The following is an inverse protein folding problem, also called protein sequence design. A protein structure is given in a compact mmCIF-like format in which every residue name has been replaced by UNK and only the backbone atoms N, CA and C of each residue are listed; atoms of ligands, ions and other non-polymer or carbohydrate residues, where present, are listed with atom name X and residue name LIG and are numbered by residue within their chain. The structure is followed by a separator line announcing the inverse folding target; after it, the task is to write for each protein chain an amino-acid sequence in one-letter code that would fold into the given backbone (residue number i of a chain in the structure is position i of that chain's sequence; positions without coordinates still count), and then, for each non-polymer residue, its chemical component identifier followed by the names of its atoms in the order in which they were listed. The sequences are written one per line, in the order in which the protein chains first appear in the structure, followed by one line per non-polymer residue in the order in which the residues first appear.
data_IF_123465561683
#
_entry.id   IF_123465561683
#
_cell.length_a   1.000
_cell.length_b   1.000
_cell.length_c   1.000
_cell.angle_alpha   90.00
_cell.angle_beta   90.00
_cell.angle_gamma   90.00
#
_symmetry.space_group_name_H-M   'P 1'
#
loop_
_entity.id
_entity.type
_entity.pdbx_description
1 polymer ?
#
# COMPACT_ATOMS: atom_id res chain seq x y z
N UNK A 1 -15.29 10.20 4.52
CA UNK A 1 -14.69 9.83 3.35
C UNK A 1 -15.82 9.35 2.34
N UNK A 2 -15.31 9.53 1.39
CA UNK A 2 -16.28 9.01 -0.06
C UNK A 2 -16.16 7.71 -0.13
N UNK A 3 -17.07 6.92 0.37
CA UNK A 3 -16.51 5.32 -0.30
C UNK A 3 -17.01 5.22 -1.58
N UNK A 4 -16.08 5.70 -2.41
CA UNK A 4 -15.57 5.43 -3.73
C UNK A 4 -14.62 4.99 -3.75
N UNK A 5 -14.15 4.21 -5.28
CA UNK A 5 -13.24 3.69 -5.56
C UNK A 5 -12.05 5.05 -5.77
N UNK A 6 -11.27 5.08 -5.20
CA UNK A 6 -10.33 6.28 -4.88
C UNK A 6 -8.46 6.37 -4.90
N UNK A 7 -8.07 6.75 -3.75
CA UNK A 7 -6.77 6.93 -3.34
C UNK A 7 -5.98 5.47 -3.03
N UNK A 8 -5.34 5.39 -3.67
CA UNK A 8 -4.61 4.26 -3.10
C UNK A 8 -3.11 4.21 -2.45
N UNK A 9 -3.38 4.23 -1.12
CA UNK A 9 -2.35 4.40 -0.07
C UNK A 9 -1.47 3.20 0.80
N UNK A 10 0.33 3.23 0.22
CA UNK A 10 0.84 2.44 0.29
C UNK A 10 1.99 2.81 0.68
N UNK A 11 2.67 1.93 1.57
CA UNK A 11 3.95 1.53 1.76
C UNK A 11 5.35 1.16 0.86
N UNK A 12 6.29 1.23 0.50
CA UNK A 12 7.17 0.79 0.32
C UNK A 12 7.81 -0.09 0.68
N UNK A 13 8.62 -1.11 0.18
CA UNK A 13 9.43 -1.89 0.99
C UNK A 13 10.84 -1.77 -0.32
N UNK A 14 12.00 -1.91 -0.13
CA UNK A 14 13.30 -2.65 -0.84
C UNK A 14 13.80 -3.63 -0.27
N UNK A 15 14.54 -4.12 -1.11
CA UNK A 15 15.23 -6.00 -0.28
C UNK A 15 16.63 -5.56 -0.91
N UNK A 16 17.76 -6.16 -0.08
CA UNK A 16 18.54 -6.62 -0.26
C UNK A 16 19.10 -7.16 -1.90
N UNK A 17 19.79 -6.50 -2.84
CA UNK A 17 20.19 -7.12 -4.04
C UNK A 17 19.11 -6.88 -4.75
N UNK A 18 18.31 -6.31 -4.90
CA UNK A 18 16.90 -5.80 -5.94
C UNK A 18 16.90 -4.28 -6.07
N UNK A 19 17.09 -3.44 -7.05
CA UNK A 19 17.02 -2.14 -7.43
C UNK A 19 15.29 -2.03 -7.26
N UNK A 20 14.21 -2.72 -7.60
CA UNK A 20 12.49 -2.44 -7.45
C UNK A 20 12.28 -2.61 -6.10
N UNK A 21 11.27 -2.03 -6.13
CA UNK A 21 10.46 -1.88 -4.83
C UNK A 21 9.10 -3.09 -4.64
N UNK A 22 8.66 -3.63 -3.62
CA UNK A 22 7.65 -3.58 -3.39
C UNK A 22 6.79 -2.85 -2.75
N UNK A 23 5.16 -2.86 -2.93
CA UNK A 23 4.07 -2.26 -1.85
C UNK A 23 3.42 -3.17 -1.07
N UNK A 24 2.68 -2.51 0.05
CA UNK A 24 1.86 -3.33 0.98
C UNK A 24 0.68 -2.13 1.10
N UNK A 25 -0.98 -1.77 0.58
CA UNK A 25 -1.68 -0.41 1.02
C UNK A 25 -2.90 -0.95 0.39
N UNK A 26 -3.27 0.31 1.45
CA UNK A 26 -4.85 0.00 1.84
C UNK A 26 -5.58 0.89 0.55
N UNK A 27 -6.89 0.93 -0.44
CA UNK A 27 -7.38 1.47 -1.31
C UNK A 27 -9.29 1.45 -0.67
N UNK A 28 -9.74 3.00 -0.27
CA UNK A 28 -10.79 2.78 -0.54
C UNK A 28 -11.88 2.10 -1.48
N UNK A 29 -12.85 1.39 -1.21
CA UNK A 29 -14.15 0.98 -2.46
C UNK A 29 -15.63 1.52 -1.78
N UNK A 30 -16.24 1.28 -3.31
CA UNK A 30 -17.56 1.18 -3.29
C UNK A 30 -17.98 0.42 -1.61
N UNK A 31 -19.25 1.30 -1.55
CA UNK A 31 -19.67 0.17 -0.37
C UNK A 31 -20.44 -0.86 -0.49
N UNK A 32 -20.06 -2.02 -0.16
CA UNK A 32 -21.14 -3.33 -0.40
C UNK A 32 -21.71 -3.77 0.85
N UNK A 33 -23.15 -4.22 0.62
CA UNK A 33 -24.40 -4.51 1.41
C UNK A 33 -24.63 -3.39 2.39
N UNK A 34 -23.96 -2.26 2.40
CA UNK A 34 -24.29 -1.21 3.98
C UNK A 34 -22.89 -1.04 4.59
N UNK A 35 -21.93 -2.20 4.09
CA UNK A 35 -19.89 -1.94 4.87
C UNK A 35 -19.62 -1.33 4.11
N UNK A 36 -18.64 -0.35 4.70
CA UNK A 36 -17.55 -0.18 3.86
C UNK A 36 -16.38 -1.04 3.81
N UNK A 37 -16.15 -0.97 2.21
CA UNK A 37 -14.97 -2.15 1.53
C UNK A 37 -13.89 -1.37 1.16
N UNK A 38 -12.10 -1.50 1.63
CA UNK A 38 -11.26 -1.39 0.96
C UNK A 38 -10.66 -2.62 0.56
N UNK A 39 -9.67 -2.42 -0.49
CA UNK A 39 -8.72 -3.76 -1.45
C UNK A 39 -7.62 -3.32 -1.23
N UNK A 40 -7.20 -4.53 -0.35
CA UNK A 40 -5.97 -4.22 0.51
C UNK A 40 -5.13 -5.06 -0.63
N UNK A 41 -3.97 -3.95 -0.94
CA UNK A 41 -2.52 -4.97 -2.36
C UNK A 41 -1.21 -5.12 -1.74
N UNK A 42 -0.78 -6.11 -1.81
CA UNK A 42 0.33 -6.46 -2.30
C UNK A 42 1.21 -6.74 -3.44
N UNK A 43 1.97 -5.94 -4.03
CA UNK A 43 2.75 -5.97 -5.46
C UNK A 43 4.23 -6.13 -4.99
N UNK A 44 4.93 -6.51 -6.03
CA UNK A 44 5.94 -6.28 -6.06
C UNK A 44 6.41 -6.61 -7.77
N UNK A 45 7.74 -5.43 -8.01
CA UNK A 45 8.14 -5.21 -9.10
C UNK A 45 9.90 -6.14 -9.33
N UNK A 46 10.24 -7.31 -8.60
CA UNK A 46 11.19 -7.48 -8.32
C UNK A 46 10.80 -8.83 -9.69
N UNK A 47 11.82 -8.99 -10.67
CA UNK A 47 11.96 -9.61 -11.99
C UNK A 47 11.95 -11.06 -11.46
N UNK A 48 11.40 -11.91 -12.22
CA UNK A 48 11.78 -13.18 -11.93
C UNK A 48 10.95 -13.63 -10.25
N UNK A 49 10.00 -13.05 -10.16
CA UNK A 49 9.36 -13.34 -8.69
C UNK A 49 8.00 -14.42 -9.60
N UNK A 50 7.67 -14.88 -8.42
CA UNK A 50 6.88 -16.20 -8.91
C UNK A 50 5.98 -16.31 -7.82
N UNK A 51 4.54 -16.67 -8.13
CA UNK A 51 3.32 -17.07 -6.72
C UNK A 51 2.34 -18.13 -7.37
N UNK A 52 1.84 -19.20 -6.66
CA UNK A 52 0.63 -19.98 -7.13
C UNK A 52 -0.37 -19.25 -5.91
N UNK A 53 -0.24 -19.05 -5.24
CA UNK A 53 -1.25 -17.92 -4.65
C UNK A 53 -2.53 -17.18 -5.64
N UNK A 54 -3.99 -17.95 -5.25
CA UNK A 54 -5.27 -17.43 -6.36
C UNK A 54 -5.17 -15.96 -5.93
N UNK A 55 -4.93 -15.13 -5.21
CA UNK A 55 -5.29 -13.78 -5.14
C UNK A 55 -4.25 -12.67 -6.08
N UNK A 56 -3.13 -13.71 -6.66
CA UNK A 56 -1.79 -13.23 -6.94
C UNK A 56 -1.67 -13.31 -8.61
N UNK A 57 -1.49 -12.24 -9.15
CA UNK A 57 -1.43 -12.40 -10.71
C UNK A 57 -0.29 -11.91 -11.12
N UNK A 58 0.58 -12.46 -12.20
CA UNK A 58 1.26 -11.39 -13.13
C UNK A 58 1.24 -10.32 -13.11
N UNK A 59 1.90 -9.13 -13.35
CA UNK A 59 1.43 -8.07 -13.52
C UNK A 59 1.75 -7.53 -15.50
N UNK A 60 0.35 -7.25 -15.79
CA UNK A 60 -0.02 -6.92 -16.87
C UNK A 60 1.08 -6.12 -17.83
N UNK A 61 1.69 -5.04 -17.58
CA UNK A 61 2.60 -4.19 -18.59
C UNK A 61 3.81 -4.40 -17.66
N UNK A 62 4.22 -4.70 -16.60
CA UNK A 62 5.19 -4.83 -16.31
C UNK A 62 6.04 -6.15 -15.37
N UNK A 63 7.03 -6.30 -15.57
CA UNK A 63 7.76 -7.79 -14.66
C UNK A 63 7.08 -7.14 -12.57
N UNK A 64 6.37 -8.47 -12.45
CA UNK A 64 6.52 -8.52 -10.77
C UNK A 64 4.79 -9.29 -10.61
N UNK A 65 4.55 -9.60 -9.52
CA UNK A 65 3.57 -9.79 -8.78
C UNK A 65 2.33 -8.66 -8.51
N UNK A 66 0.91 -9.15 -8.61
CA UNK A 66 0.26 -8.26 -7.81
C UNK A 66 -0.62 -9.14 -7.04
N UNK A 67 -0.83 -8.90 -6.39
CA UNK A 67 -2.26 -9.50 -5.03
C UNK A 67 -3.08 -8.73 -4.41
N UNK A 68 -4.49 -9.08 -4.51
CA UNK A 68 -5.39 -8.19 -3.41
C UNK A 68 -6.48 -8.90 -3.61
N UNK A 69 -7.29 -8.62 -2.28
CA UNK A 69 -8.41 -8.56 -1.77
C UNK A 69 -9.39 -7.75 -1.30
N UNK A 70 -10.79 -8.04 -1.36
CA UNK A 70 -11.47 -6.60 -0.65
C UNK A 70 -11.71 -7.80 0.54
N UNK A 71 -11.66 -6.44 1.38
CA UNK A 71 -12.08 -6.49 3.20
C UNK A 71 -13.13 -5.76 3.38
N UNK A 72 -14.41 -5.83 4.04
CA UNK A 72 -15.00 -5.07 4.70
C UNK A 72 -14.18 -5.05 5.68
N UNK A 73 -14.66 -3.93 6.34
CA UNK A 73 -14.38 -2.73 7.63
C UNK A 73 -14.62 -1.37 7.56
N UNK A 74 -13.77 -0.73 8.61
CA UNK A 74 -14.44 0.90 9.22
C UNK A 74 -13.09 1.57 8.85
N UNK A 75 -12.99 3.09 8.22
CA UNK A 75 -12.21 3.41 7.63
C UNK A 75 -11.57 4.41 8.91
N UNK A 76 -12.22 4.35 10.13
CA UNK A 76 -11.92 5.01 11.62
C UNK A 76 -10.92 3.96 12.11
N UNK A 77 -10.87 2.79 11.92
CA UNK A 77 -10.06 1.66 12.47
C UNK A 77 -8.36 1.81 11.73
N UNK A 78 -7.44 1.31 12.83
CA UNK A 78 -5.97 1.53 12.31
C UNK A 78 -5.93 -0.11 11.61
N UNK A 79 -4.88 0.16 10.85
CA UNK A 79 -4.46 -1.39 9.88
C UNK A 79 -3.35 -1.81 9.83
N UNK A 80 -2.82 -2.35 10.70
CA UNK A 80 -1.49 -3.03 10.41
C UNK A 80 -1.20 -4.04 9.33
N UNK A 81 -0.45 -3.20 8.42
CA UNK A 81 0.50 -3.69 6.91
C UNK A 81 1.30 -4.82 7.26
N UNK A 82 1.44 -6.17 7.22
CA UNK A 82 2.92 -6.91 7.29
C UNK A 82 3.05 -7.10 6.31
N UNK A 83 4.28 -7.30 5.54
CA UNK A 83 5.43 -7.92 4.94
C UNK A 83 6.22 -8.68 5.69
N UNK A 84 5.91 -10.08 5.69
CA UNK A 84 6.57 -10.87 6.32
C UNK A 84 7.32 -11.92 5.68
N UNK A 85 8.31 -12.62 5.86
CA UNK A 85 8.76 -14.01 5.20
C UNK A 85 8.10 -15.24 6.30
N UNK A 86 7.51 -15.96 5.27
CA UNK A 86 7.22 -17.41 5.12
C UNK A 86 7.85 -17.96 5.39
N UNK A 87 8.94 -18.60 4.37
CA UNK A 87 10.05 -19.62 4.12
C UNK A 87 10.66 -19.26 3.29
N UNK A 88 11.88 -19.71 3.05
CA UNK A 88 12.76 -18.86 2.71
C UNK A 88 13.59 -17.52 1.48
N UNK A 89 12.59 -17.61 0.71
CA UNK A 89 12.85 -16.00 0.01
C UNK A 89 10.94 -15.80 -0.76
N UNK A 90 10.13 -16.65 -0.52
CA UNK A 90 8.77 -16.23 0.23
C UNK A 90 8.67 -15.19 1.13
N UNK A 91 7.37 -14.50 0.43
CA UNK A 91 6.93 -13.74 1.52
C UNK A 91 5.27 -13.22 1.58
N UNK A 92 4.80 -13.23 2.34
CA UNK A 92 2.77 -13.26 2.89
C UNK A 92 2.80 -11.74 2.90
N UNK A 93 1.93 -11.07 2.40
CA UNK A 93 1.45 -9.56 2.75
C UNK A 93 -0.04 -9.89 3.49
N UNK A 94 -0.25 -9.35 4.43
CA UNK A 94 -1.28 -9.83 5.87
C UNK A 94 -1.65 -8.29 5.87
N UNK A 95 -2.98 -7.88 6.35
CA UNK A 95 -4.14 -7.06 7.10
C UNK A 95 -4.46 -7.62 8.56
N UNK A 96 -4.03 -6.75 9.53
CA UNK A 96 -4.36 -7.04 10.89
C UNK A 96 -5.65 -5.59 11.11
N UNK A 97 -6.92 -5.68 11.74
CA UNK A 97 -7.49 -4.63 11.73
C UNK A 97 -7.03 -4.72 13.56
N UNK A 98 -6.38 -3.19 13.95
CA UNK A 98 -6.21 -3.09 15.09
C UNK A 98 -6.98 -3.27 16.43
N UNK A 99 -8.25 -3.09 16.05
CA UNK A 99 -9.67 -3.10 17.01
C UNK A 99 -10.14 -3.75 17.13
N UNK A 100 -10.49 -5.02 16.11
CA UNK A 100 -11.07 -6.16 16.59
C UNK A 100 -10.57 -7.63 16.35
N UNK A 101 -9.15 -7.12 15.77
CA UNK A 101 -8.14 -8.17 15.63
C UNK A 101 -8.54 -8.99 14.57
N UNK A 102 -8.96 -9.00 13.69
CA UNK A 102 -9.33 -9.65 12.28
C UNK A 102 -8.38 -9.26 11.37
N UNK A 103 -7.94 -10.91 11.35
CA UNK A 103 -6.66 -10.75 10.19
C UNK A 103 -6.65 -11.29 8.85
N UNK A 104 -6.46 -10.60 7.70
CA UNK A 104 -6.14 -11.42 6.46
C UNK A 104 -5.63 -11.31 5.74
N UNK A 105 -5.48 -12.54 5.18
CA UNK A 105 -4.31 -12.83 4.00
C UNK A 105 -4.78 -12.15 2.56
N UNK A 106 -3.32 -11.38 2.24
CA UNK A 106 -3.49 -10.32 0.85
C UNK A 106 -3.38 -11.28 -0.24
N UNK A 107 -1.54 -12.35 0.57
CA UNK A 107 -1.12 -13.19 -1.25
C UNK A 107 -0.01 -13.51 -0.43
N UNK A 108 0.48 -14.39 -1.31
CA UNK A 108 2.34 -14.96 -0.99
C UNK A 108 2.73 -14.71 -2.58
N UNK A 109 4.12 -14.61 -2.16
CA UNK A 109 4.75 -14.14 -3.57
C UNK A 109 6.05 -14.72 -3.60
N UNK A 110 7.43 -15.36 -4.07
CA UNK A 110 8.48 -15.95 -3.70
C UNK A 110 9.58 -15.20 -4.87
N UNK A 111 10.26 -14.72 -4.24
CA UNK A 111 11.41 -13.59 -4.80
C UNK A 111 12.55 -14.47 -5.36
N UNK A 112 13.32 -14.07 -6.41
CA UNK A 112 14.61 -14.90 -6.88
C UNK A 112 15.61 -15.16 -6.15
N UNK A 113 16.29 -16.51 -5.69
CA UNK A 113 17.10 -16.75 -4.43
C UNK A 113 18.29 -15.92 -4.37
N UNK A 114 18.24 -14.84 -5.08
CA UNK A 114 19.42 -13.91 -4.87
C UNK A 114 18.72 -12.65 -4.54
N UNK A 115 17.86 -12.39 -4.05
CA UNK A 115 17.11 -11.17 -3.48
C UNK A 115 17.32 -11.62 -1.77
N UNK A 116 17.86 -10.70 -1.06
CA UNK A 116 17.87 -10.52 0.17
C UNK A 116 16.89 -9.93 1.31
N UNK A 117 17.12 -9.74 2.02
CA UNK A 117 15.87 -9.38 3.49
C UNK A 117 15.46 -7.91 2.87
N UNK A 118 14.16 -7.81 3.32
CA UNK A 118 14.01 -6.48 3.78
C UNK A 118 14.91 -5.31 4.09
N UNK A 119 15.07 -4.29 3.47
CA UNK A 119 16.30 -3.05 4.10
C UNK A 119 14.88 -2.35 4.60
N UNK A 120 15.66 -1.53 5.58
CA UNK A 120 15.03 -0.26 6.55
C UNK A 120 14.71 0.94 5.93
N UNK A 121 13.78 1.22 6.05
CA UNK A 121 12.77 2.54 5.75
C UNK A 121 12.54 2.42 4.14
N UNK A 122 11.76 2.99 3.46
CA UNK A 122 11.62 3.73 2.30
C UNK A 122 10.56 4.77 2.59
N UNK A 123 9.96 5.09 1.01
CA UNK A 123 8.82 5.95 0.88
C UNK A 123 7.22 5.59 1.24
N UNK A 124 6.22 6.35 1.72
CA UNK A 124 4.66 6.07 1.32
C UNK A 124 4.67 6.80 0.01
N UNK A 125 3.15 6.39 -0.14
CA UNK A 125 2.78 7.14 -1.43
C UNK A 125 0.98 7.42 -1.12
N UNK A 126 1.08 7.83 -1.94
CA UNK A 126 -0.64 8.23 -2.63
C UNK A 126 -0.99 7.96 -4.37
N UNK A 127 -1.68 7.31 -4.67
CA UNK A 127 -2.01 8.06 -5.91
C UNK A 127 -3.74 7.70 -6.25
N UNK A 128 -4.55 8.78 -6.93
CA UNK A 128 -5.44 8.76 -7.19
C UNK A 128 -5.99 7.74 -8.68
N UNK A 129 -6.49 6.43 -8.21
CA UNK A 129 -6.16 5.24 -9.16
C UNK A 129 -6.86 5.08 -10.12
N UNK A 130 -8.30 5.98 -10.08
CA UNK A 130 -9.39 6.19 -11.05
C UNK A 130 -8.65 6.78 -12.40
N UNK A 131 -7.66 7.68 -12.61
CA UNK A 131 -7.16 8.79 -13.43
C UNK A 131 -5.73 7.59 -13.74
N UNK A 132 -4.95 6.35 -13.36
CA UNK A 132 -3.58 6.05 -13.36
C UNK A 132 -3.51 5.82 -14.97
N UNK A 133 -4.83 5.00 -15.82
CA UNK A 133 -4.56 5.19 -17.19
C UNK A 133 -5.46 6.07 -18.10
N UNK A 134 -5.87 7.31 -17.70
CA UNK A 134 -6.48 8.63 -17.86
C UNK A 134 -6.01 8.91 -19.87
N UNK A 135 -6.24 8.48 -20.44
CA UNK A 135 -5.84 9.13 -21.77
C UNK A 135 -6.00 10.38 -22.37
N UNK A 136 -6.82 10.97 -21.26
CA UNK A 136 -6.98 12.52 -21.16
C UNK A 136 -6.58 13.15 -19.86
N UNK A 137 -5.56 14.52 -19.81
CA UNK A 137 -5.24 15.09 -18.63
C UNK A 137 -6.33 14.86 -17.77
N UNK A 138 -6.71 14.54 -16.38
CA UNK A 138 -8.14 14.66 -15.87
C UNK A 138 -7.91 16.50 -15.33
N UNK A 139 -8.61 16.96 -14.47
CA UNK A 139 -8.71 17.72 -13.93
C UNK A 139 -8.53 17.50 -12.49
N UNK A 140 -7.23 17.72 -12.18
CA UNK A 140 -6.92 17.18 -10.69
C UNK A 140 -7.29 18.01 -9.50
N UNK A 141 -7.98 19.45 -9.87
CA UNK A 141 -8.88 20.04 -8.96
C UNK A 141 -10.06 19.51 -8.28
N UNK A 142 -10.78 18.58 -8.97
CA UNK A 142 -11.81 17.97 -8.27
C UNK A 142 -11.64 16.17 -7.73
N UNK A 143 -10.66 16.30 -7.18
CA UNK A 143 -9.67 15.46 -6.31
C UNK A 143 -10.54 15.36 -5.20
N UNK A 144 -11.06 14.07 -4.87
CA UNK A 144 -11.91 14.27 -3.71
C UNK A 144 -10.91 14.28 -2.33
N UNK A 145 -11.73 15.03 -1.48
CA UNK A 145 -11.19 15.65 -0.18
C UNK A 145 -10.56 14.41 0.32
N UNK A 146 -8.99 13.19 1.05
CA UNK A 146 -9.07 12.62 1.72
C UNK A 146 -8.12 13.07 2.89
N UNK A 147 -7.95 12.13 4.34
CA UNK A 147 -7.78 12.71 5.45
C UNK A 147 -6.67 11.20 5.87
N UNK A 148 -4.99 11.11 6.08
CA UNK A 148 -4.95 9.77 6.54
C UNK A 148 -3.57 9.97 7.18
N UNK A 149 -3.49 9.19 8.37
CA UNK A 149 -1.98 8.75 9.03
C UNK A 149 -1.21 7.55 8.26
N UNK A 150 -0.08 8.01 8.23
CA UNK A 150 0.42 7.11 7.94
C UNK A 150 1.59 6.83 8.92
N UNK A 151 1.86 5.35 9.85
CA UNK A 151 2.84 5.49 10.77
C UNK A 151 3.94 4.47 9.91
N UNK A 152 5.22 4.68 10.66
CA UNK A 152 6.32 3.90 10.66
C UNK A 152 6.46 2.37 10.56
N UNK A 153 7.03 1.45 9.77
CA UNK A 153 6.64 0.31 9.99
C UNK A 153 7.65 -0.05 11.35
N UNK A 154 7.14 -0.91 12.30
CA UNK A 154 8.11 -1.57 13.39
C UNK A 154 7.71 -3.41 12.66
N UNK A 155 8.68 -3.78 14.09
CA UNK A 155 9.34 -5.07 14.15
C UNK A 155 8.90 -5.73 14.92
N UNK A 156 8.57 -7.22 15.18
CA UNK A 156 8.33 -7.79 16.62
C UNK A 156 9.78 -8.76 16.38
N UNK A 157 10.61 -9.18 15.88
CA UNK A 157 12.09 -9.05 15.66
C UNK A 157 12.54 -8.64 16.71
N UNK A 158 13.23 -9.57 17.65
CA UNK A 158 14.42 -9.53 18.59
C UNK A 158 15.67 -8.75 17.56
N UNK A 159 15.70 -7.54 18.32
CA UNK A 159 17.43 -6.35 18.05
C UNK A 159 16.73 -5.79 16.87
N UNK A 160 15.61 -5.92 16.23
CA UNK A 160 15.34 -5.32 14.83
C UNK A 160 14.28 -3.63 15.63
N UNK A 161 14.63 -2.50 15.16
CA UNK A 161 14.47 -1.36 15.49
C UNK A 161 15.07 -0.57 14.55
N UNK A 162 14.02 1.00 14.41
CA UNK A 162 14.33 1.85 13.79
C UNK A 162 13.43 1.60 12.49
N UNK A 163 12.66 1.47 12.25
CA UNK A 163 11.64 1.33 11.25
C UNK A 163 11.42 2.58 10.92
N UNK A 164 11.22 2.77 9.51
CA UNK A 164 10.23 4.27 9.21
C UNK A 164 10.15 4.90 7.90
N UNK A 165 9.16 5.51 8.07
CA UNK A 165 9.04 6.03 6.62
C UNK A 165 9.70 7.47 6.22
N UNK A 166 10.61 7.74 5.17
CA UNK A 166 11.59 8.88 4.61
C UNK A 166 10.52 9.80 4.41
N UNK A 167 9.57 9.76 3.98
CA UNK A 167 8.41 11.03 3.18
C UNK A 167 7.68 9.96 2.54
N UNK A 168 6.33 11.19 2.29
CA UNK A 168 5.08 10.13 1.98
C UNK A 168 4.77 11.56 0.07
N UNK A 169 4.68 10.58 -0.57
CA UNK A 169 5.20 11.28 -1.73
C UNK A 169 4.00 11.10 -2.89
N UNK A 170 3.62 11.92 -3.62
CA UNK A 170 2.48 12.02 -4.65
C UNK A 170 2.43 10.97 -5.80
N UNK A 171 1.93 10.26 -6.11
CA UNK A 171 2.11 9.59 -7.55
C UNK A 171 0.65 9.84 -8.84
N UNK A 172 1.20 8.92 -10.11
CA UNK A 172 0.57 9.08 -10.84
C UNK A 172 0.31 10.42 -11.60
N UNK A 173 -1.38 10.51 -12.27
CA UNK A 173 -1.68 11.70 -13.53
C UNK A 173 -1.41 13.10 -12.40
N UNK A 174 -2.16 13.02 -11.24
CA UNK A 174 -1.76 14.59 -10.94
C UNK A 174 -0.52 14.61 -9.62
N UNK A 175 0.07 13.55 -9.82
CA UNK A 175 1.79 14.06 -8.95
C UNK A 175 1.66 15.89 -8.76
N UNK A 176 1.87 16.16 -7.96
CA UNK A 176 2.54 17.78 -7.53
C UNK A 176 0.99 18.63 -7.96
N UNK A 177 -0.35 18.26 -7.90
CA UNK A 177 -0.98 18.58 -7.83
C UNK A 177 -2.53 18.26 -7.12
N UNK A 178 -2.09 17.73 -6.46
CA UNK A 178 -3.48 16.86 -5.83
C UNK A 178 -3.84 17.36 -4.06
N UNK A 179 -3.15 18.74 -4.05
CA UNK A 179 -3.44 19.89 -2.74
C UNK A 179 -3.07 18.85 -1.60
N UNK A 180 -2.01 18.17 -1.35
CA UNK A 180 -1.59 17.61 -0.52
C UNK A 180 -0.49 18.76 0.31
N UNK A 181 -1.14 18.40 1.52
CA UNK A 181 -0.07 19.01 2.83
C UNK A 181 0.20 17.45 3.51
N UNK A 182 1.38 17.43 4.20
CA UNK A 182 1.48 16.82 5.39
C UNK A 182 2.49 17.32 6.31
N UNK A 183 1.79 16.41 7.51
CA UNK A 183 3.01 16.43 8.89
C UNK A 183 3.84 15.32 9.34
N UNK A 184 5.01 15.44 9.88
CA UNK A 184 5.09 14.79 11.02
C UNK A 184 4.74 14.78 11.76
N UNK A 185 4.21 13.34 12.14
CA UNK A 185 3.76 13.27 13.80
C UNK A 185 4.52 11.95 14.65
N UNK A 186 3.97 11.99 15.84
CA UNK A 186 5.10 10.78 16.79
C UNK A 186 4.86 9.59 15.68
N UNK A 187 5.61 8.49 15.62
CA UNK A 187 5.83 7.40 14.65
C UNK A 187 5.39 7.40 13.13
N UNK A 188 5.14 8.93 12.61
CA UNK A 188 5.19 8.19 10.88
C UNK A 188 4.02 10.10 10.21
N UNK A 189 3.54 9.91 9.63
CA UNK A 189 2.85 10.99 9.14
C UNK A 189 1.60 11.04 8.88
N UNK A 190 0.91 12.08 8.87
CA UNK A 190 -0.46 12.63 9.11
C UNK A 190 -0.70 13.83 8.18
N UNK A 191 -1.44 13.28 6.91
CA UNK A 191 -1.51 14.74 5.32
C UNK A 191 -3.45 14.24 4.77
N UNK A 192 -3.37 15.63 4.62
CA UNK A 192 -4.28 15.80 3.80
C UNK A 192 -4.42 15.85 2.47
N UNK A 193 -5.31 15.38 1.49
CA UNK A 193 -5.07 15.61 -0.34
C UNK A 193 -6.67 15.88 -0.66
N UNK A 194 -6.52 16.11 -1.89
CA UNK A 194 -8.26 16.05 -3.10
C UNK A 194 -8.52 17.73 -2.04
N UNK A 195 -9.60 17.95 -2.23
CA UNK A 195 -10.50 19.74 -2.69
C UNK A 195 -11.65 19.06 -1.90
N UNK A 196 -12.55 20.53 -1.27
CA UNK A 196 -13.66 20.52 -0.67
C UNK A 196 -14.21 20.87 -2.00
N UNK A 197 -15.36 20.11 -2.56
CA UNK A 197 -16.38 20.36 -3.46
C UNK A 197 -16.90 21.79 -3.17
#
# INVERSE_FOLDING_TARGET
MSHKWGYNVAQQVRFKNSANVAFIGLQPYADAGGQSVFRASLTTFQNGTTSNHHTCHPMRNSPGIECSIMINGNYNHTYELKIEKAYETTWRGLVKDSVNDDLYLIGLWTLPPTTGNITNGNNGYIDYMPWSDAQTSPDCSTLPIAEVTMYDPFSYTEGVSGGRIDRVLEYGTCAGAMNFKNKTVDGGYDFTIGFLP
#
